data_IF_099813529299
#
_entry.id   IF_099813529299
#
_cell.length_a   1.000
_cell.length_b   1.000
_cell.length_c   1.000
_cell.angle_alpha   90.00
_cell.angle_beta   90.00
_cell.angle_gamma   90.00
#
_symmetry.space_group_name_H-M   'P 1'
#
loop_
_entity.id
_entity.type
_entity.pdbx_description
1 polymer ?
#
# COMPACT_ATOMS: atom_id res chain seq x y z
N UNK A 1 -29.74 -8.02 59.19
CA UNK A 1 -30.35 -6.73 58.61
C UNK A 1 -28.85 -5.84 58.81
N UNK A 2 -27.76 -5.90 57.77
CA UNK A 2 -26.70 -4.89 57.38
C UNK A 2 -26.57 -4.56 56.45
N UNK A 3 -26.87 -3.81 55.30
CA UNK A 3 -26.61 -3.45 54.17
C UNK A 3 -25.76 -2.43 54.21
N UNK A 4 -24.49 -2.31 53.85
CA UNK A 4 -23.38 -2.12 53.31
C UNK A 4 -23.25 -1.21 52.00
N UNK A 5 -23.40 0.48 52.34
CA UNK A 5 -23.48 0.63 50.45
C UNK A 5 -21.39 0.85 49.74
N UNK A 6 -21.75 0.10 48.75
CA UNK A 6 -20.72 0.32 48.11
C UNK A 6 -20.37 2.05 47.22
N UNK A 7 -19.11 2.23 47.11
CA UNK A 7 -18.93 3.63 46.86
C UNK A 7 -19.10 3.64 45.17
N UNK A 8 -19.59 4.18 44.73
CA UNK A 8 -19.42 4.99 43.14
C UNK A 8 -18.12 5.07 42.67
N UNK A 9 -17.50 3.87 41.51
CA UNK A 9 -16.15 4.09 41.08
C UNK A 9 -16.54 5.57 40.08
N UNK A 10 -15.63 6.54 40.10
CA UNK A 10 -15.69 7.51 38.73
C UNK A 10 -15.00 7.07 37.23
N UNK A 11 -16.05 7.96 36.77
CA UNK A 11 -15.45 7.19 35.18
C UNK A 11 -14.01 8.10 34.75
N UNK A 12 -12.94 7.54 35.15
CA UNK A 12 -11.32 8.60 34.84
C UNK A 12 -10.64 7.57 34.85
N UNK A 13 -10.44 6.63 35.15
CA UNK A 13 -8.41 4.96 34.36
C UNK A 13 -8.43 5.13 33.34
N UNK A 14 -8.53 5.57 31.90
CA UNK A 14 -7.88 5.41 30.68
C UNK A 14 -6.43 5.61 30.80
N UNK A 15 -5.73 4.42 31.03
CA UNK A 15 -4.17 5.61 30.41
C UNK A 15 -3.73 5.99 29.70
N UNK A 16 -3.52 7.30 29.51
CA UNK A 16 -2.99 8.12 28.23
C UNK A 16 -2.33 6.96 27.66
N UNK A 17 -2.02 7.05 25.85
CA UNK A 17 -1.47 6.63 24.73
C UNK A 17 -0.24 6.85 25.09
N UNK A 18 0.84 5.62 25.44
CA UNK A 18 1.87 5.83 25.67
C UNK A 18 2.60 6.86 23.75
N UNK A 19 3.99 7.72 24.96
CA UNK A 19 4.42 8.69 23.73
C UNK A 19 5.33 7.71 22.69
N UNK A 20 5.67 7.74 21.64
CA UNK A 20 6.32 7.01 21.15
C UNK A 20 7.54 7.04 20.92
N UNK A 21 8.50 6.34 21.28
CA UNK A 21 9.87 6.10 21.75
C UNK A 21 10.57 7.28 21.05
N UNK A 22 11.52 8.29 21.72
CA UNK A 22 12.09 9.26 21.27
C UNK A 22 12.73 8.92 19.97
N UNK A 23 13.43 7.78 19.81
CA UNK A 23 14.55 7.16 18.66
C UNK A 23 13.55 6.73 17.55
N UNK A 24 11.71 6.84 17.70
CA UNK A 24 10.96 6.45 16.53
C UNK A 24 10.42 7.79 15.99
N UNK A 25 10.14 9.01 16.73
CA UNK A 25 10.38 10.86 16.54
C UNK A 25 11.44 10.92 15.53
N UNK A 26 12.55 10.83 16.48
CA UNK A 26 13.89 11.34 15.31
C UNK A 26 13.66 10.87 13.99
N UNK A 27 13.34 9.56 13.70
CA UNK A 27 13.71 8.97 12.49
C UNK A 27 12.47 9.59 11.67
N UNK A 28 10.99 9.96 12.09
CA UNK A 28 10.18 10.06 10.99
C UNK A 28 10.81 11.84 10.93
N UNK A 29 10.99 12.43 11.75
CA UNK A 29 11.77 13.71 11.48
C UNK A 29 12.57 13.81 10.92
N UNK A 30 13.59 12.91 10.64
CA UNK A 30 15.09 12.74 9.67
C UNK A 30 14.17 12.52 8.44
N UNK A 31 13.51 11.80 7.87
CA UNK A 31 12.47 11.59 7.00
C UNK A 31 11.59 12.06 6.38
N UNK A 32 10.69 12.97 6.99
CA UNK A 32 10.18 14.24 6.37
C UNK A 32 11.45 15.17 6.00
N UNK A 33 12.82 15.44 6.80
CA UNK A 33 13.75 16.50 6.06
C UNK A 33 14.48 15.84 4.64
N UNK A 34 14.50 14.61 4.95
CA UNK A 34 15.04 13.81 3.22
C UNK A 34 14.08 13.93 2.03
N UNK A 35 12.44 13.71 2.53
CA UNK A 35 12.17 14.22 1.55
C UNK A 35 11.58 15.57 1.36
N UNK A 36 12.22 16.31 2.09
CA UNK A 36 12.18 18.07 1.52
C UNK A 36 12.69 17.69 0.81
N UNK A 37 14.38 17.82 1.39
CA UNK A 37 15.65 18.08 0.56
C UNK A 37 15.78 17.54 -0.82
N UNK A 38 15.27 16.00 -1.13
CA UNK A 38 14.98 15.40 -2.21
C UNK A 38 14.28 16.00 -3.37
N UNK A 39 12.95 16.84 -2.96
CA UNK A 39 12.33 17.80 -3.55
C UNK A 39 12.78 18.75 -4.08
N UNK A 40 13.18 19.70 -2.99
CA UNK A 40 14.36 20.93 -2.85
C UNK A 40 15.09 20.64 -4.31
N UNK A 41 16.14 19.85 -4.26
CA UNK A 41 17.13 19.42 -4.98
C UNK A 41 16.63 18.66 -5.90
N UNK A 42 15.36 18.40 -6.40
CA UNK A 42 15.10 17.56 -7.31
C UNK A 42 15.48 16.35 -7.95
N UNK A 43 15.78 15.82 -7.00
CA UNK A 43 16.68 14.13 -7.16
C UNK A 43 15.84 13.44 -8.19
N UNK A 44 16.43 12.51 -8.96
CA UNK A 44 16.28 11.79 -9.79
C UNK A 44 15.61 10.73 -8.92
N UNK A 45 14.55 9.59 -9.06
CA UNK A 45 14.62 8.37 -8.47
C UNK A 45 15.70 7.98 -8.16
N UNK A 46 17.02 7.35 -9.02
CA UNK A 46 17.98 6.89 -8.86
C UNK A 46 18.92 7.42 -7.74
N UNK A 47 18.94 8.79 -7.73
CA UNK A 47 19.79 9.79 -7.11
C UNK A 47 19.10 9.46 -5.18
N UNK A 48 17.80 9.63 -5.43
CA UNK A 48 16.71 9.11 -4.34
C UNK A 48 16.85 7.74 -3.71
N UNK A 49 16.69 7.25 -4.61
CA UNK A 49 17.38 5.99 -3.84
C UNK A 49 18.62 5.44 -3.27
N UNK A 50 19.75 6.44 -3.77
CA UNK A 50 21.39 6.25 -3.45
C UNK A 50 21.61 7.39 -1.56
N UNK A 51 20.52 8.00 -2.18
CA UNK A 51 20.62 9.13 -0.70
C UNK A 51 19.87 8.11 0.33
N UNK A 52 18.55 7.78 -0.08
CA UNK A 52 17.96 7.26 1.10
C UNK A 52 18.57 5.96 1.71
N UNK A 53 19.65 5.19 1.24
CA UNK A 53 20.04 4.32 1.87
C UNK A 53 21.39 4.71 2.56
N UNK A 54 21.71 5.68 2.27
CA UNK A 54 23.08 6.33 3.04
C UNK A 54 22.29 7.08 4.24
N UNK A 55 21.61 7.39 4.29
CA UNK A 55 20.48 8.26 4.91
C UNK A 55 20.02 7.26 6.01
N UNK A 56 19.66 5.89 5.55
CA UNK A 56 18.93 4.89 6.81
C UNK A 56 19.79 3.58 6.26
N UNK A 57 21.04 3.05 6.69
CA UNK A 57 21.77 1.87 6.88
C UNK A 57 21.04 1.13 7.57
N UNK A 58 21.70 -0.37 6.43
CA UNK A 58 20.81 -1.68 6.78
C UNK A 58 20.42 -1.98 8.20
N UNK A 59 18.83 -2.33 8.19
CA UNK A 59 17.83 -3.12 9.70
C UNK A 59 16.61 -2.42 9.77
N UNK A 60 16.47 -1.17 9.19
CA UNK A 60 15.23 -0.32 8.62
C UNK A 60 14.53 -0.67 7.66
N UNK A 61 13.80 -1.99 7.89
CA UNK A 61 12.76 -2.40 6.77
C UNK A 61 12.13 -1.00 6.02
N UNK A 62 11.62 -0.18 4.97
CA UNK A 62 10.97 0.91 4.45
C UNK A 62 9.62 0.86 4.82
N UNK A 63 9.25 -0.10 5.59
CA UNK A 63 7.66 -0.15 5.91
C UNK A 63 8.03 0.55 7.69
N UNK A 64 8.99 0.07 8.36
CA UNK A 64 9.20 0.43 9.47
C UNK A 64 8.99 2.13 10.06
N UNK A 65 9.43 2.64 8.49
CA UNK A 65 9.18 4.16 8.94
C UNK A 65 8.08 4.99 7.91
N UNK A 66 7.08 3.98 8.04
CA UNK A 66 5.62 4.96 7.56
C UNK A 66 6.23 5.40 5.84
N UNK A 67 7.28 5.11 5.40
CA UNK A 67 7.58 5.94 4.48
C UNK A 67 5.96 6.19 3.24
N UNK A 68 5.27 5.15 2.81
CA UNK A 68 4.32 5.46 1.84
C UNK A 68 3.62 6.33 2.34
N UNK A 69 3.15 6.52 3.57
CA UNK A 69 2.35 7.77 4.38
C UNK A 69 2.98 8.90 4.21
N UNK A 70 4.12 9.13 4.07
CA UNK A 70 4.66 10.01 4.67
C UNK A 70 4.96 10.81 3.24
N UNK A 71 5.16 9.92 1.83
CA UNK A 71 5.40 10.81 0.51
C UNK A 71 3.84 11.17 0.46
N UNK A 72 2.71 10.53 0.45
CA UNK A 72 2.04 10.55 0.35
C UNK A 72 0.87 12.15 1.26
N UNK A 73 1.11 12.03 2.76
CA UNK A 73 1.63 13.53 3.07
C UNK A 73 2.14 14.62 2.27
N UNK A 74 3.31 14.23 2.23
CA UNK A 74 4.12 15.51 1.60
C UNK A 74 3.69 15.53 0.09
N UNK A 75 3.12 14.50 -0.70
CA UNK A 75 2.62 15.26 -1.98
C UNK A 75 1.44 15.41 -2.34
N UNK A 76 0.70 15.77 -0.85
CA UNK A 76 -0.71 16.50 -0.85
C UNK A 76 -0.71 17.91 -0.05
N UNK A 77 0.44 18.07 0.67
CA UNK A 77 0.63 19.62 0.60
C UNK A 77 0.66 20.24 -0.33
N UNK A 78 -0.30 21.07 -0.77
CA UNK A 78 -0.05 21.99 -1.64
C UNK A 78 -1.27 21.75 -2.54
N UNK A 79 -2.36 22.72 -2.98
CA UNK A 79 -3.58 22.55 -4.15
C UNK A 79 -3.51 21.68 -5.03
N UNK A 80 -2.29 21.16 -5.82
CA UNK A 80 -2.14 20.12 -6.26
C UNK A 80 -1.32 18.47 -6.20
N UNK A 81 -1.49 17.50 -5.76
CA UNK A 81 -0.48 16.60 -5.86
C UNK A 81 1.00 16.73 -6.24
N UNK A 82 1.78 16.79 -5.63
CA UNK A 82 3.43 17.02 -5.94
C UNK A 82 3.55 15.47 -7.03
N UNK A 83 4.08 16.11 -8.03
CA UNK A 83 4.38 14.55 -9.15
C UNK A 83 5.49 14.44 -8.43
N UNK A 84 6.47 15.25 -8.39
CA UNK A 84 7.96 14.30 -8.17
C UNK A 84 7.63 13.55 -6.42
N UNK A 85 6.83 13.60 -5.40
CA UNK A 85 6.98 13.17 -4.67
C UNK A 85 6.27 11.61 -4.61
N UNK A 86 4.80 11.58 -5.55
CA UNK A 86 4.16 10.91 -6.31
C UNK A 86 4.75 10.07 -7.06
N UNK A 87 5.98 10.21 -7.76
CA UNK A 87 7.38 9.74 -8.74
C UNK A 87 7.95 9.05 -7.21
N UNK A 88 8.40 9.49 -5.96
CA UNK A 88 9.02 8.40 -5.28
C UNK A 88 7.98 7.71 -4.47
N UNK A 89 7.14 7.73 -4.33
CA UNK A 89 5.85 7.06 -4.17
C UNK A 89 5.55 5.70 -4.76
N UNK A 90 5.55 6.23 -5.86
CA UNK A 90 5.73 5.22 -7.11
C UNK A 90 6.72 4.46 -6.97
N UNK A 91 8.19 4.55 -7.14
CA UNK A 91 8.99 3.98 -6.92
C UNK A 91 9.13 3.36 -5.28
N UNK A 92 8.87 3.98 -4.27
CA UNK A 92 9.00 2.97 -3.00
C UNK A 92 7.53 1.95 -3.06
N UNK A 93 6.58 1.94 -3.60
CA UNK A 93 5.46 1.43 -3.53
C UNK A 93 6.06 0.26 -4.67
N UNK A 94 6.44 0.23 -5.78
CA UNK A 94 6.97 -0.98 -7.12
C UNK A 94 8.22 -1.37 -6.47
N UNK A 95 8.90 -0.84 -5.91
CA UNK A 95 10.65 -1.32 -5.17
C UNK A 95 10.29 -2.32 -4.21
N UNK A 96 9.02 -2.04 -3.35
CA UNK A 96 8.24 -2.74 -2.26
C UNK A 96 7.10 -4.31 -2.87
N UNK A 97 6.78 -3.95 -4.06
CA UNK A 97 5.58 -4.88 -4.39
C UNK A 97 5.88 -5.30 -5.75
N UNK A 98 6.96 -5.67 -6.39
CA UNK A 98 7.48 -6.28 -7.29
C UNK A 98 7.80 -7.60 -6.75
N UNK A 99 7.73 -7.81 -5.45
CA UNK A 99 8.39 -9.12 -4.61
C UNK A 99 6.87 -9.53 -4.65
N UNK A 100 6.24 -10.34 -5.17
CA UNK A 100 5.22 -10.35 -4.34
C UNK A 100 5.00 -12.04 -3.04
N UNK A 101 5.96 -11.70 -2.19
CA UNK A 101 6.60 -12.24 -0.90
C UNK A 101 5.85 -11.78 -0.08
N UNK A 102 5.03 -10.50 -0.19
CA UNK A 102 4.38 -9.90 0.92
C UNK A 102 2.66 -9.98 0.56
N UNK A 103 2.46 -11.63 1.23
CA UNK A 103 1.35 -11.54 1.02
C UNK A 103 -0.53 -10.38 1.51
N UNK A 104 0.58 -9.88 2.70
CA UNK A 104 -0.37 -8.40 3.09
C UNK A 104 -0.71 -7.51 2.12
N UNK A 105 0.30 -7.10 1.47
CA UNK A 105 0.81 -6.01 0.44
C UNK A 105 -0.43 -6.37 -1.03
N UNK A 106 -0.24 -7.48 -1.17
CA UNK A 106 -1.15 -8.07 -2.36
C UNK A 106 -2.66 -7.83 -1.71
N UNK A 107 -2.80 -8.60 -0.57
CA UNK A 107 -4.47 -8.39 0.27
C UNK A 107 -5.07 -6.86 0.25
N UNK A 108 -3.98 -5.84 0.65
CA UNK A 108 -4.56 -4.71 0.43
C UNK A 108 -4.20 -4.03 -0.62
N UNK A 109 -4.30 -4.00 -1.79
CA UNK A 109 -3.87 -3.88 -3.14
C UNK A 109 -5.53 -4.67 -3.74
N UNK A 110 -5.52 -5.10 -3.61
CA UNK A 110 -6.80 -6.26 -3.93
C UNK A 110 -8.61 -5.92 -3.36
N UNK A 111 -8.00 -5.49 -1.91
CA UNK A 111 -9.41 -4.91 -0.90
C UNK A 111 -9.39 -3.48 -1.69
N UNK A 112 -8.02 -2.63 -2.15
CA UNK A 112 -8.19 -1.31 -2.61
C UNK A 112 -8.81 -1.31 -4.11
N UNK A 113 -8.38 -2.36 -4.92
CA UNK A 113 -9.35 -2.21 -6.01
C UNK A 113 -11.00 -2.69 -5.77
N UNK A 114 -11.09 -3.32 -5.09
CA UNK A 114 -12.59 -4.07 -4.19
C UNK A 114 -13.03 -2.71 -4.40
N UNK A 115 -12.47 -1.40 -4.09
CA UNK A 115 -13.17 -0.18 -3.53
C UNK A 115 -14.27 0.46 -4.23
N UNK A 116 -12.93 0.82 -5.66
CA UNK A 116 -13.46 1.31 -6.74
C UNK A 116 -13.84 0.11 -7.87
N UNK A 117 -13.61 -0.83 -8.70
CA UNK A 117 -14.44 -1.34 -9.32
C UNK A 117 -15.87 -1.41 -9.88
N UNK A 118 -16.68 -1.40 -8.35
CA UNK A 118 -18.23 -1.18 -8.48
C UNK A 118 -18.73 0.21 -9.26
N UNK A 119 -17.35 1.20 -9.15
CA UNK A 119 -17.95 2.64 -9.42
C UNK A 119 -17.20 2.95 -10.68
N UNK A 120 -16.59 2.13 -11.36
CA UNK A 120 -15.34 2.45 -12.66
C UNK A 120 -16.37 3.23 -13.37
N UNK A 121 -16.31 4.18 -14.08
CA UNK A 121 -17.53 4.70 -15.17
C UNK A 121 -16.69 6.26 -16.20
N UNK A 122 -16.59 5.56 -17.66
CA UNK A 122 -16.20 6.43 -18.62
C UNK A 122 -17.08 7.68 -18.61
N UNK A 123 -17.12 8.68 -17.63
CA UNK A 123 -17.84 9.95 -18.38
C UNK A 123 -17.04 11.18 -18.51
N UNK A 124 -16.54 11.41 -19.29
CA UNK A 124 -15.81 12.81 -19.71
C UNK A 124 -14.73 12.77 -21.00
N UNK A 125 -14.22 13.45 -21.11
CA UNK A 125 -13.28 13.41 -22.32
C UNK A 125 -12.70 12.36 -22.95
N UNK A 126 -12.54 12.05 -23.95
CA UNK A 126 -11.98 10.77 -24.65
C UNK A 126 -10.20 10.59 -23.72
N UNK A 127 -9.58 11.29 -23.73
CA UNK A 127 -8.27 11.15 -22.83
C UNK A 127 -8.31 10.70 -21.91
N UNK A 128 -9.26 10.96 -20.81
CA UNK A 128 -9.70 10.89 -19.45
C UNK A 128 -10.02 9.08 -19.51
N UNK A 129 -11.10 8.75 -20.18
CA UNK A 129 -11.81 7.68 -20.56
C UNK A 129 -10.40 6.61 -21.30
N UNK A 130 -9.55 6.96 -21.76
CA UNK A 130 -8.37 6.06 -22.70
C UNK A 130 -7.27 6.11 -21.35
N UNK A 131 -6.93 7.16 -20.27
CA UNK A 131 -6.41 6.80 -19.40
C UNK A 131 -6.94 5.87 -18.49
N UNK A 132 -8.26 5.89 -18.17
CA UNK A 132 -8.64 4.88 -17.38
C UNK A 132 -8.99 3.54 -18.03
N UNK A 133 -9.13 3.16 -19.01
CA UNK A 133 -9.10 1.88 -19.66
C UNK A 133 -7.12 1.47 -20.04
N UNK A 134 -6.48 2.27 -19.70
CA UNK A 134 -4.86 1.90 -19.49
C UNK A 134 -4.51 1.61 -18.41
N UNK A 135 -5.53 2.46 -17.18
CA UNK A 135 -4.83 1.98 -15.76
C UNK A 135 -5.41 0.68 -15.55
N UNK A 136 -7.22 0.38 -15.78
CA UNK A 136 -7.89 -0.87 -15.87
C UNK A 136 -6.92 -2.14 -16.18
N UNK A 137 -6.33 -1.83 -18.05
CA UNK A 137 -5.65 -2.62 -18.40
C UNK A 137 -4.56 -3.12 -17.53
N UNK A 138 -3.87 -2.09 -17.55
CA UNK A 138 -3.02 -2.22 -16.27
C UNK A 138 -2.71 -3.01 -15.05
N UNK A 139 -3.63 -2.66 -14.43
CA UNK A 139 -4.24 -3.34 -13.29
C UNK A 139 -4.70 -4.81 -13.49
N UNK A 140 -5.37 -5.38 -14.39
CA UNK A 140 -5.64 -6.24 -14.78
C UNK A 140 -4.77 -7.42 -15.47
N UNK A 141 -3.29 -6.70 -15.91
CA UNK A 141 -1.99 -7.54 -16.09
C UNK A 141 -1.38 -7.52 -14.60
N UNK A 142 -0.95 -6.66 -13.72
CA UNK A 142 -0.71 -6.80 -12.24
C UNK A 142 -1.71 -8.25 -11.39
N UNK A 143 -2.36 -7.97 -11.62
CA UNK A 143 -3.62 -9.38 -11.39
C UNK A 143 -3.28 -10.69 -11.73
N UNK A 144 -3.29 -10.66 -13.15
CA UNK A 144 -2.50 -11.32 -13.66
C UNK A 144 -0.91 -11.88 -13.34
N UNK A 145 -0.38 -11.26 -13.06
CA UNK A 145 0.90 -11.59 -13.02
C UNK A 145 0.96 -12.00 -11.23
N UNK A 146 0.03 -11.42 -10.58
CA UNK A 146 -0.01 -12.18 -9.32
C UNK A 146 -0.17 -13.40 -8.97
N UNK A 147 -1.79 -14.14 -9.51
CA UNK A 147 -1.90 -15.27 -9.83
C UNK A 147 -0.72 -16.45 -10.38
N UNK A 148 -0.19 -15.79 -11.28
CA UNK A 148 0.87 -16.81 -11.82
C UNK A 148 2.04 -17.11 -10.58
N UNK A 149 2.54 -16.01 -10.30
CA UNK A 149 3.39 -15.97 -9.25
C UNK A 149 2.42 -16.83 -7.66
N UNK A 150 1.11 -16.95 -7.83
CA UNK A 150 0.45 -17.23 -6.27
C UNK A 150 0.41 -19.01 -6.80
N UNK A 151 -0.20 -19.20 -8.42
CA UNK A 151 -0.23 -20.59 -8.68
C UNK A 151 1.30 -21.82 -8.75
N UNK A 152 2.71 -21.03 -9.03
CA UNK A 152 3.84 -21.35 -8.81
C UNK A 152 4.57 -21.58 -7.60
N UNK A 153 3.80 -20.30 -6.35
CA UNK A 153 4.19 -21.15 -4.83
C UNK A 153 3.39 -21.93 -4.33
N UNK A 154 2.39 -22.23 -4.65
CA UNK A 154 1.47 -22.97 -4.59
C UNK A 154 1.97 -24.49 -5.41
N UNK A 155 2.30 -24.73 -6.58
CA UNK A 155 2.96 -25.80 -7.14
C UNK A 155 4.46 -26.18 -5.95
N UNK A 156 5.16 -24.88 -5.70
CA UNK A 156 6.61 -25.32 -4.46
C UNK A 156 6.17 -25.73 -3.37
N UNK A 157 5.02 -25.36 -3.13
CA UNK A 157 4.40 -25.78 -1.59
C UNK A 157 4.29 -27.20 -1.51
N UNK A 158 3.53 -27.80 -2.34
CA UNK A 158 2.99 -28.86 -2.64
C UNK A 158 4.15 -30.12 -2.99
N UNK A 159 5.45 -29.48 -3.26
CA UNK A 159 5.99 -30.48 -3.61
C UNK A 159 6.88 -29.83 -1.75
N UNK A 160 6.92 -29.22 -1.30
CA UNK A 160 7.91 -28.93 0.09
C UNK A 160 6.25 -29.52 1.14
N UNK A 161 5.48 -29.79 0.95
CA UNK A 161 4.16 -30.51 1.97
C UNK A 161 3.71 -29.02 2.45
N UNK A 162 3.63 -27.81 2.34
CA UNK A 162 3.44 -26.46 3.32
C UNK A 162 2.50 -25.71 1.67
N UNK A 163 1.28 -26.01 1.50
CA UNK A 163 0.31 -25.50 0.46
C UNK A 163 -0.80 -24.00 0.56
N UNK A 164 -0.42 -24.16 1.73
CA UNK A 164 -1.85 -23.54 2.92
C UNK A 164 -1.44 -21.74 2.04
N UNK A 165 -0.55 -21.07 2.45
CA UNK A 165 -0.19 -19.81 1.90
C UNK A 165 -0.66 -19.25 0.39
N UNK A 166 0.30 -20.62 -0.50
CA UNK A 166 -0.21 -20.39 -1.46
C UNK A 166 -1.74 -20.59 -2.34
N UNK A 167 -2.49 -21.43 -1.58
CA UNK A 167 -3.70 -21.68 -2.28
C UNK A 167 -4.57 -20.60 -1.79
N UNK A 168 -4.50 -19.99 -0.33
CA UNK A 168 -5.54 -19.01 -0.24
C UNK A 168 -4.83 -17.46 -0.65
N UNK A 169 -3.75 -17.12 -1.42
CA UNK A 169 -3.72 -16.32 -2.49
C UNK A 169 -3.99 -16.56 -3.77
N UNK A 170 -3.97 -17.47 -4.27
CA UNK A 170 -4.25 -18.03 -5.87
C UNK A 170 -5.82 -17.76 -5.48
N UNK A 171 -6.69 -18.29 -4.38
CA UNK A 171 -7.81 -18.42 -4.47
C UNK A 171 -8.55 -16.55 -4.13
N UNK A 172 -7.78 -15.67 -3.72
CA UNK A 172 -8.03 -14.26 -3.87
C UNK A 172 -7.66 -14.12 -4.96
N UNK A 173 -6.89 -13.93 -5.83
CA UNK A 173 -6.73 -13.19 -7.03
C UNK A 173 -7.54 -14.15 -7.65
N UNK A 174 -7.88 -14.87 -8.18
CA UNK A 174 -8.88 -15.61 -8.98
C UNK A 174 -10.17 -15.30 -8.71
N UNK A 175 -10.68 -14.81 -7.26
CA UNK A 175 -12.19 -14.43 -7.19
C UNK A 175 -12.00 -12.90 -7.85
N UNK A 176 -11.18 -12.31 -7.21
CA UNK A 176 -11.17 -10.54 -7.87
C UNK A 176 -11.11 -10.43 -9.34
N UNK A 177 -10.28 -11.59 -10.52
CA UNK A 177 -10.20 -11.79 -11.79
C UNK A 177 -11.19 -11.86 -12.20
N UNK A 178 -12.34 -12.82 -11.60
CA UNK A 178 -13.56 -13.19 -12.03
C UNK A 178 -14.42 -12.28 -11.51
N UNK A 179 -14.46 -11.05 -10.46
CA UNK A 179 -15.52 -10.37 -9.72
C UNK A 179 -15.13 -9.09 -11.52
N UNK A 180 -13.49 -8.58 -11.78
CA UNK A 180 -13.62 -7.37 -12.33
C UNK A 180 -13.96 -8.26 -14.10
N UNK A 181 -13.99 -9.50 -14.53
CA UNK A 181 -14.56 -9.71 -15.63
C UNK A 181 -16.06 -9.84 -16.22
N UNK A 182 -16.13 -10.01 -14.68
CA UNK A 182 -17.89 -10.42 -14.99
C UNK A 182 -18.68 -9.16 -15.02
N UNK A 183 -17.66 -8.13 -14.78
CA UNK A 183 -18.97 -6.66 -14.71
C UNK A 183 -18.58 -6.37 -16.51
N UNK A 184 -19.98 -6.18 -16.61
CA UNK A 184 -20.18 -5.59 -18.41
C UNK A 184 -19.37 -3.89 -18.17
N UNK A 185 -19.49 -3.11 -17.49
CA UNK A 185 -19.05 -1.89 -17.29
C UNK A 185 -17.62 -2.35 -17.76
N UNK A 186 -16.65 -2.98 -16.58
CA UNK A 186 -15.33 -3.06 -16.61
C UNK A 186 -14.86 -3.84 -18.04
N UNK A 187 -15.71 -4.63 -18.49
CA UNK A 187 -15.58 -5.38 -19.72
C UNK A 187 -15.95 -4.39 -21.32
N UNK A 188 -16.58 -3.15 -20.84
CA UNK A 188 -16.52 -2.31 -21.58
C UNK A 188 -15.06 -1.22 -21.98
N UNK A 189 -14.67 -1.37 -21.00
CA UNK A 189 -13.51 -0.57 -20.81
C UNK A 189 -12.44 -1.04 -21.00
N UNK A 190 -12.21 -2.06 -20.93
CA UNK A 190 -10.90 -3.51 -21.35
C UNK A 190 -11.05 -3.83 -23.40
#
# INVERSE_FOLDING_TARGET
MSFSLAPFLSPQSWPPPLPPAQSEIMKVVNLKQAILQAWKERWSDYQWAINMKKLFPKGATWDILNLAEALLEQAMIGPSPNPLILSYLKYAISSQFDDFSRDLCVQALLDIMDMFCDRLSCHGKAEECIGLCRALLSALHWLLRCTAASAERLREGLEAGTPAAGEKQLAMCLQRLEKTLSSTKNRALL
#
